data_IF_665082604295
#
_entry.id   IF_665082604295
#
_cell.length_a   1.000
_cell.length_b   1.000
_cell.length_c   1.000
_cell.angle_alpha   90.00
_cell.angle_beta   90.00
_cell.angle_gamma   90.00
#
_symmetry.space_group_name_H-M   'P 1'
#
loop_
_entity.id
_entity.type
_entity.pdbx_description
1 polymer ?
#
# COMPACT_ATOMS: atom_id res chain seq x y z
N UNK A 1 -23.90 -27.07 -88.93
CA UNK A 1 -24.14 -27.31 -87.34
C UNK A 1 -23.11 -26.14 -86.56
N UNK A 2 -21.82 -25.81 -87.25
CA UNK A 2 -20.82 -25.01 -86.22
C UNK A 2 -21.62 -23.85 -85.52
N UNK A 3 -22.62 -22.89 -85.98
CA UNK A 3 -23.11 -21.36 -85.91
C UNK A 3 -23.63 -21.61 -84.51
N UNK A 4 -24.89 -22.52 -84.02
CA UNK A 4 -25.22 -22.37 -83.35
C UNK A 4 -24.55 -23.02 -81.99
N UNK A 5 -23.59 -24.16 -81.83
CA UNK A 5 -22.63 -24.23 -81.38
C UNK A 5 -21.67 -23.30 -80.54
N UNK A 6 -21.03 -22.09 -81.49
CA UNK A 6 -20.81 -21.21 -81.32
C UNK A 6 -21.75 -19.75 -80.41
N UNK A 7 -22.64 -19.75 -80.57
CA UNK A 7 -23.38 -19.31 -79.72
C UNK A 7 -24.03 -19.29 -78.34
N UNK A 8 -24.00 -20.96 -78.48
CA UNK A 8 -24.31 -21.87 -77.15
C UNK A 8 -22.77 -21.42 -76.30
N UNK A 9 -21.91 -21.78 -76.98
CA UNK A 9 -20.51 -21.16 -76.47
C UNK A 9 -20.75 -19.92 -75.63
N UNK A 10 -20.82 -18.72 -76.72
CA UNK A 10 -20.74 -17.57 -76.01
C UNK A 10 -21.57 -17.03 -74.97
N UNK A 11 -22.99 -17.65 -75.33
CA UNK A 11 -23.42 -17.38 -73.66
C UNK A 11 -23.21 -18.09 -72.90
N UNK A 12 -23.02 -19.09 -72.56
CA UNK A 12 -21.83 -19.87 -71.26
C UNK A 12 -20.73 -19.18 -70.98
N UNK A 13 -20.07 -18.66 -71.52
CA UNK A 13 -19.26 -17.65 -71.30
C UNK A 13 -19.88 -16.05 -70.69
N UNK A 14 -20.17 -15.63 -71.17
CA UNK A 14 -20.97 -14.76 -70.39
C UNK A 14 -21.97 -14.92 -69.62
N UNK A 15 -22.01 -16.04 -68.75
CA UNK A 15 -22.88 -16.43 -67.92
C UNK A 15 -21.30 -17.00 -66.55
N UNK A 16 -20.96 -17.33 -67.07
CA UNK A 16 -19.62 -17.43 -65.99
C UNK A 16 -18.86 -16.32 -65.77
N UNK A 17 -18.80 -15.51 -66.89
CA UNK A 17 -18.08 -13.96 -66.52
C UNK A 17 -18.80 -13.18 -65.51
N UNK A 18 -20.60 -13.05 -65.60
CA UNK A 18 -21.10 -12.48 -64.51
C UNK A 18 -21.47 -12.94 -63.64
N UNK A 19 -21.38 -14.59 -63.01
CA UNK A 19 -20.81 -15.21 -61.81
C UNK A 19 -19.83 -14.85 -61.42
N UNK A 20 -18.72 -15.02 -62.41
CA UNK A 20 -17.27 -14.38 -61.53
C UNK A 20 -17.30 -12.59 -61.48
N UNK A 21 -18.12 -11.62 -61.96
CA UNK A 21 -18.48 -10.25 -61.32
C UNK A 21 -19.07 -10.68 -60.17
N UNK A 22 -20.27 -10.82 -59.80
CA UNK A 22 -21.13 -11.02 -59.08
C UNK A 22 -19.95 -11.26 -57.65
N UNK A 23 -19.50 -12.63 -57.87
CA UNK A 23 -18.52 -13.34 -56.49
C UNK A 23 -17.75 -12.27 -56.20
N UNK A 24 -16.74 -11.57 -57.33
CA UNK A 24 -15.85 -10.61 -57.08
C UNK A 24 -16.70 -9.58 -56.08
N UNK A 25 -17.35 -9.01 -56.58
CA UNK A 25 -18.01 -8.01 -55.66
C UNK A 25 -18.85 -8.66 -54.64
N UNK A 26 -19.20 -9.57 -54.17
CA UNK A 26 -19.73 -10.00 -53.04
C UNK A 26 -18.79 -9.92 -51.66
N UNK A 27 -17.46 -10.92 -52.56
CA UNK A 27 -16.13 -10.82 -52.01
C UNK A 27 -15.67 -9.77 -51.65
N UNK A 28 -15.23 -8.53 -52.09
CA UNK A 28 -14.85 -7.16 -51.78
C UNK A 28 -15.89 -6.76 -50.58
N UNK A 29 -17.07 -6.73 -50.78
CA UNK A 29 -17.95 -6.40 -49.84
C UNK A 29 -17.94 -6.75 -48.25
N UNK A 30 -17.78 -8.15 -48.37
CA UNK A 30 -17.47 -8.60 -47.24
C UNK A 30 -15.88 -8.53 -46.69
N UNK A 31 -15.05 -8.84 -47.54
CA UNK A 31 -13.11 -8.13 -47.23
C UNK A 31 -13.54 -7.14 -46.48
N UNK A 32 -13.88 -6.10 -46.86
CA UNK A 32 -14.24 -4.71 -46.54
C UNK A 32 -14.94 -4.28 -45.00
N UNK A 33 -15.92 -4.66 -45.31
CA UNK A 33 -16.57 -4.48 -43.93
C UNK A 33 -15.88 -5.16 -42.64
N UNK A 34 -15.35 -6.93 -42.82
CA UNK A 34 -14.48 -7.09 -42.04
C UNK A 34 -13.49 -6.47 -41.85
N UNK A 35 -12.76 -5.86 -42.49
CA UNK A 35 -11.42 -5.27 -42.08
C UNK A 35 -11.67 -4.19 -41.39
N UNK A 36 -12.87 -3.30 -41.31
CA UNK A 36 -12.95 -2.27 -41.40
C UNK A 36 -13.65 -2.51 -39.73
N UNK A 37 -14.46 -3.03 -39.35
CA UNK A 37 -14.50 -3.95 -38.15
C UNK A 37 -13.56 -4.12 -37.15
N UNK A 38 -12.78 -4.66 -37.76
CA UNK A 38 -11.60 -5.13 -37.18
C UNK A 38 -10.82 -4.12 -36.48
N UNK A 39 -10.06 -3.40 -37.68
CA UNK A 39 -9.59 -2.25 -36.58
C UNK A 39 -10.83 -1.13 -36.08
N UNK A 40 -12.09 -1.21 -35.90
CA UNK A 40 -12.70 -0.40 -35.09
C UNK A 40 -12.21 -1.08 -33.69
N UNK A 41 -12.79 -2.23 -33.73
CA UNK A 41 -12.71 -3.40 -32.53
C UNK A 41 -11.39 -3.12 -31.70
N UNK A 42 -9.94 -3.32 -32.75
CA UNK A 42 -8.69 -3.57 -32.13
C UNK A 42 -8.63 -1.72 -31.53
N UNK A 43 -9.05 -0.63 -32.15
CA UNK A 43 -8.61 0.65 -31.25
C UNK A 43 -9.64 0.86 -30.74
N UNK A 44 -10.45 0.18 -30.37
CA UNK A 44 -11.78 0.42 -29.04
C UNK A 44 -10.91 -0.59 -27.94
N UNK A 45 -10.32 -1.52 -28.43
CA UNK A 45 -9.47 -2.14 -27.08
C UNK A 45 -8.44 -1.79 -26.51
N UNK A 46 -7.92 -1.15 -27.42
CA UNK A 46 -6.26 -0.37 -27.16
C UNK A 46 -6.56 1.19 -26.46
N UNK A 47 -8.16 1.57 -26.67
CA UNK A 47 -8.28 2.51 -25.69
C UNK A 47 -8.73 2.43 -24.36
N UNK A 48 -9.41 1.53 -24.53
CA UNK A 48 -10.14 0.95 -23.24
C UNK A 48 -9.08 0.15 -22.34
N UNK A 49 -7.81 -0.28 -22.72
CA UNK A 49 -6.82 -1.29 -22.18
C UNK A 49 -5.82 0.01 -21.86
N UNK A 50 -5.72 1.17 -22.57
CA UNK A 50 -4.55 2.06 -22.51
C UNK A 50 -5.91 3.35 -20.94
N UNK A 51 -6.66 2.80 -20.91
CA UNK A 51 -7.12 3.78 -20.08
C UNK A 51 -7.36 2.92 -18.77
N UNK A 52 -7.73 1.60 -18.67
CA UNK A 52 -7.50 0.79 -17.28
C UNK A 52 -5.98 0.87 -17.21
N UNK A 53 -4.72 1.12 -17.96
CA UNK A 53 -3.79 0.89 -17.56
C UNK A 53 -3.52 2.38 -16.65
N UNK A 54 -3.67 3.89 -17.01
CA UNK A 54 -3.82 5.11 -16.51
C UNK A 54 -4.34 5.24 -15.35
N UNK A 55 -5.89 4.05 -15.54
CA UNK A 55 -6.40 3.75 -13.60
C UNK A 55 -5.97 3.45 -13.13
N UNK A 56 -5.16 1.57 -13.40
CA UNK A 56 -4.16 1.07 -12.51
C UNK A 56 -3.35 1.74 -11.87
N UNK A 57 -2.17 2.90 -12.74
CA UNK A 57 -1.01 3.53 -12.29
C UNK A 57 -1.57 4.43 -11.39
N UNK A 58 -2.70 5.09 -11.62
CA UNK A 58 -3.18 6.27 -10.63
C UNK A 58 -3.45 5.39 -8.82
N UNK A 59 -4.05 4.30 -9.33
CA UNK A 59 -4.68 3.30 -8.19
C UNK A 59 -3.27 2.98 -6.84
N UNK A 60 -2.32 2.29 -7.86
CA UNK A 60 -0.78 2.35 -7.25
C UNK A 60 -0.71 3.54 -6.47
N UNK A 61 -0.05 4.55 -7.32
CA UNK A 61 0.21 5.73 -7.20
C UNK A 61 -0.33 6.12 -5.68
N UNK A 62 -2.23 6.45 -5.34
CA UNK A 62 -2.45 6.23 -4.45
C UNK A 62 -2.54 4.87 -3.09
N UNK A 63 -2.29 3.88 -3.71
CA UNK A 63 -1.59 3.06 -2.65
C UNK A 63 -0.45 2.90 -1.68
N UNK A 64 0.55 3.41 -2.74
CA UNK A 64 1.92 3.56 -2.14
C UNK A 64 1.72 4.87 -1.32
N UNK A 65 1.19 6.08 -1.85
CA UNK A 65 0.89 7.20 -0.94
C UNK A 65 0.26 6.96 0.56
N UNK A 66 -0.56 6.55 0.65
CA UNK A 66 -1.57 5.70 1.80
C UNK A 66 -0.08 5.31 2.63
N UNK A 67 0.37 4.13 2.02
CA UNK A 67 0.97 3.27 2.31
C UNK A 67 2.01 4.19 3.68
N UNK A 68 2.92 4.96 2.31
CA UNK A 68 3.91 5.90 3.27
C UNK A 68 3.50 6.72 4.34
N UNK A 69 2.44 7.35 4.11
CA UNK A 69 1.56 8.00 5.57
C UNK A 69 1.23 7.32 6.59
N UNK A 70 0.79 5.78 6.02
CA UNK A 70 0.56 4.91 7.42
C UNK A 70 1.82 5.01 8.00
N UNK A 71 2.93 4.62 7.53
CA UNK A 71 4.39 4.30 8.02
C UNK A 71 5.03 5.12 8.83
N UNK A 72 4.65 6.69 8.17
CA UNK A 72 5.25 7.63 9.14
C UNK A 72 4.23 7.55 10.14
N UNK A 73 2.71 7.76 10.19
CA UNK A 73 1.75 7.83 11.78
C UNK A 73 2.44 6.94 12.52
N UNK A 74 2.90 5.56 12.22
CA UNK A 74 2.96 4.46 12.97
C UNK A 74 4.43 4.42 13.71
N UNK A 75 5.28 5.32 12.78
CA UNK A 75 6.73 5.73 13.43
C UNK A 75 6.50 6.69 14.72
N UNK A 76 5.68 7.51 14.32
CA UNK A 76 5.94 8.97 15.39
C UNK A 76 4.44 8.38 16.39
N UNK A 77 3.58 6.90 16.24
CA UNK A 77 3.11 6.65 17.39
C UNK A 77 4.22 5.83 18.39
N UNK A 78 4.87 5.19 17.75
CA UNK A 78 5.78 3.97 18.51
C UNK A 78 6.63 5.27 19.13
N UNK A 79 7.37 6.44 18.52
CA UNK A 79 8.10 7.23 19.44
C UNK A 79 7.36 7.80 20.15
N UNK A 80 6.29 8.62 20.50
CA UNK A 80 5.05 8.57 21.74
C UNK A 80 5.16 7.68 22.54
N UNK A 81 4.97 6.46 22.39
CA UNK A 81 4.86 4.86 23.01
C UNK A 81 6.19 5.49 24.21
N UNK A 82 7.36 5.17 23.35
CA UNK A 82 8.79 4.89 23.86
C UNK A 82 8.60 6.22 24.76
N UNK A 83 8.33 7.40 24.34
CA UNK A 83 8.19 8.77 25.13
C UNK A 83 7.74 8.65 26.07
N UNK A 84 6.05 7.82 26.37
CA UNK A 84 5.53 7.78 27.77
C UNK A 84 5.82 6.48 28.72
N UNK A 85 6.39 5.50 27.93
CA UNK A 85 7.12 4.52 28.93
C UNK A 85 8.18 5.46 29.64
N UNK A 86 8.84 6.11 29.06
CA UNK A 86 9.99 6.47 29.68
C UNK A 86 9.75 7.78 30.78
N UNK A 87 8.72 8.35 30.38
CA UNK A 87 7.94 9.27 31.44
C UNK A 87 7.21 8.73 32.75
N UNK A 88 6.70 7.56 32.43
CA UNK A 88 6.25 6.49 33.45
C UNK A 88 6.97 6.28 34.37
N UNK A 89 8.65 5.27 33.52
CA UNK A 89 9.85 5.31 34.52
C UNK A 89 10.24 6.11 35.63
N UNK A 90 10.43 7.86 34.73
CA UNK A 90 10.94 8.57 35.43
C UNK A 90 9.74 9.15 36.98
N UNK A 91 8.70 8.79 36.55
CA UNK A 91 7.74 9.17 37.76
C UNK A 91 7.55 8.00 38.65
N UNK A 92 7.90 6.72 38.62
CA UNK A 92 8.11 5.46 39.23
C UNK A 92 9.86 5.79 40.01
N UNK A 93 10.84 6.16 39.36
CA UNK A 93 11.84 6.56 40.36
C UNK A 93 12.05 7.40 41.04
N UNK A 94 11.25 8.55 40.70
CA UNK A 94 10.95 9.58 41.42
C UNK A 94 10.23 9.16 43.14
N UNK A 95 9.19 8.30 42.90
CA UNK A 95 8.48 7.67 44.05
C UNK A 95 9.52 6.65 44.49
N UNK A 96 10.21 6.29 44.07
CA UNK A 96 11.02 5.26 44.96
C UNK A 96 12.06 6.68 45.84
N UNK A 97 12.73 7.13 44.72
CA UNK A 97 13.55 8.22 45.36
C UNK A 97 12.97 9.16 46.45
N UNK A 98 11.84 8.69 46.76
CA UNK A 98 11.29 9.68 47.66
C UNK A 98 10.93 9.12 48.76
N UNK A 99 10.88 7.88 48.85
CA UNK A 99 10.34 6.96 49.53
C UNK A 99 12.23 6.52 50.65
N UNK A 100 12.79 6.71 49.60
CA UNK A 100 14.68 6.49 50.03
C UNK A 100 14.78 7.24 51.00
N UNK A 101 14.54 8.42 51.07
CA UNK A 101 14.80 9.79 51.30
C UNK A 101 14.47 10.05 52.88
N UNK A 102 13.17 9.86 52.88
CA UNK A 102 12.08 9.47 54.40
C UNK A 102 13.08 7.97 54.98
N UNK A 103 12.50 6.99 54.49
CA UNK A 103 13.30 6.41 55.61
C UNK A 103 14.76 6.69 56.19
N UNK A 104 15.83 7.65 54.84
CA UNK A 104 17.28 8.00 55.58
C UNK A 104 16.72 8.88 56.51
N UNK A 105 16.11 9.34 56.48
CA UNK A 105 15.70 10.94 57.62
C UNK A 105 15.13 10.14 58.78
N UNK A 106 14.54 9.02 58.59
CA UNK A 106 14.20 8.47 60.01
C UNK A 106 15.56 7.73 60.36
N UNK A 107 15.94 6.92 59.92
CA UNK A 107 16.94 6.48 60.17
C UNK A 107 18.41 7.05 61.12
N UNK A 108 18.57 8.81 60.06
CA UNK A 108 19.50 9.31 60.81
C UNK A 108 18.74 10.09 61.91
N UNK A 109 17.60 10.61 62.16
CA UNK A 109 16.96 10.38 63.75
C UNK A 109 17.16 9.57 64.93
N UNK A 110 16.93 8.17 64.35
CA UNK A 110 17.39 6.96 65.02
C UNK A 110 18.77 7.08 65.72
N UNK A 111 20.00 6.94 64.57
CA UNK A 111 21.34 6.83 64.66
C UNK A 111 21.71 8.10 65.90
N UNK A 112 20.94 9.19 65.52
CA UNK A 112 21.33 10.13 66.43
C UNK A 112 20.92 10.06 67.90
N UNK A 113 20.09 9.69 68.13
CA UNK A 113 19.40 9.43 69.44
C UNK A 113 20.02 8.24 69.99
N UNK A 114 20.21 7.37 69.35
CA UNK A 114 21.56 6.06 69.80
C UNK A 114 22.43 6.32 70.29
N UNK A 115 23.26 7.57 69.46
CA UNK A 115 24.41 8.50 70.05
C UNK A 115 24.33 9.51 71.14
N UNK A 116 23.43 9.91 71.50
CA UNK A 116 23.08 10.59 72.48
C UNK A 116 23.11 10.04 73.91
N UNK A 117 22.32 8.95 73.62
CA UNK A 117 21.86 7.75 74.69
C UNK A 117 23.40 7.16 75.08
N UNK A 118 24.16 7.09 74.33
CA UNK A 118 25.59 5.80 74.10
C UNK A 118 26.75 7.16 74.83
N UNK A 119 26.69 8.41 74.69
CA UNK A 119 27.01 9.62 75.22
C UNK A 119 26.77 9.95 77.18
N UNK A 120 25.46 9.91 76.78
CA UNK A 120 25.11 9.96 78.53
C UNK A 120 25.32 8.87 79.38
N UNK A 121 25.13 7.07 78.73
CA UNK A 121 25.75 6.13 79.67
C UNK A 121 27.82 6.32 79.61
N UNK A 122 28.29 6.87 78.63
CA UNK A 122 29.48 6.96 78.74
C UNK A 122 29.73 7.94 80.03
N UNK A 123 29.28 9.04 79.94
CA UNK A 123 29.04 9.81 80.84
C UNK A 123 28.97 9.39 82.12
N UNK A 124 27.86 8.79 82.32
CA UNK A 124 27.58 8.14 83.82
C UNK A 124 28.79 6.93 84.55
N UNK A 125 29.57 6.55 83.24
CA UNK A 125 30.28 5.15 83.46
C UNK A 125 31.95 6.21 84.36
N UNK A 126 32.14 7.11 83.29
CA UNK A 126 33.63 8.03 83.51
C UNK A 126 33.17 8.79 84.69
N UNK A 127 32.05 8.68 85.84
CA UNK A 127 32.25 9.45 86.85
C UNK A 127 32.01 8.16 88.32
N UNK A 128 32.56 7.26 88.11
CA UNK A 128 33.22 5.95 88.70
C UNK A 128 34.86 5.74 89.03
#
# INVERSE_FOLDING_TARGET
>A
MGRNRKQILVGLAAAMFLGLVVYMRLWTIDYSMSTDEAELLRRQFDLANREAMDESAEWRRMYDHELDRAKSCNSELNKLKESFEKVGDVARINQKLTNLQEENAALRKEVDALQLRLEAEKSRCGSQ
#
